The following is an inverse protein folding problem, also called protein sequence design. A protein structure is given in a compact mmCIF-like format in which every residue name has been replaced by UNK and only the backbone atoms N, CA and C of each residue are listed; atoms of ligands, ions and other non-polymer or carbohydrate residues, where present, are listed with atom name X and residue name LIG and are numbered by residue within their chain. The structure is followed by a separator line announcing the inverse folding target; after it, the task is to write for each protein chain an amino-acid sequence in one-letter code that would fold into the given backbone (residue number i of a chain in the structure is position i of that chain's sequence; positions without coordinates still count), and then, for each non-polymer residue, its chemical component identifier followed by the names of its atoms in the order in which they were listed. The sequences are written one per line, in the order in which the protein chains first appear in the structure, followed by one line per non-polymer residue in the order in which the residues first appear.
data_IF_729911591411
#
_entry.id   IF_729911591411
#
_cell.length_a   1.000
_cell.length_b   1.000
_cell.length_c   1.000
_cell.angle_alpha   90.00
_cell.angle_beta   90.00
_cell.angle_gamma   90.00
#
_symmetry.space_group_name_H-M   'P 1'
#
loop_
_entity.id
_entity.type
_entity.pdbx_description
1 polymer ?
#
# COMPACT_ATOMS: atom_id res chain seq x y z
N UNK A 1 -9.23 -9.01 -72.55
CA UNK A 1 -10.95 -8.99 -72.19
C UNK A 1 -11.18 -8.02 -71.33
N UNK A 2 -11.66 -6.92 -71.44
CA UNK A 2 -12.39 -6.19 -70.67
C UNK A 2 -12.43 -5.91 -68.54
N UNK A 3 -11.23 -4.88 -68.91
CA UNK A 3 -11.00 -3.34 -67.61
C UNK A 3 -12.04 -2.39 -68.45
N UNK A 4 -13.06 -2.00 -67.68
CA UNK A 4 -13.51 -0.68 -68.13
C UNK A 4 -14.36 -0.32 -66.57
N UNK A 5 -14.14 0.64 -65.99
CA UNK A 5 -14.82 1.92 -65.72
C UNK A 5 -14.11 3.39 -65.22
N UNK A 6 -14.07 4.33 -65.82
CA UNK A 6 -13.47 5.78 -64.86
C UNK A 6 -14.90 5.94 -64.61
N UNK A 7 -14.73 6.94 -63.46
CA UNK A 7 -15.63 8.55 -63.76
C UNK A 7 -15.18 9.57 -62.87
N UNK A 8 -14.95 10.53 -63.17
CA UNK A 8 -14.10 11.56 -62.60
C UNK A 8 -14.90 12.43 -62.33
N UNK A 9 -14.03 13.75 -61.45
CA UNK A 9 -13.89 15.26 -61.20
C UNK A 9 -14.57 15.78 -60.19
N UNK A 10 -14.26 16.58 -59.59
CA UNK A 10 -14.56 18.00 -59.45
C UNK A 10 -15.54 18.40 -58.07
N UNK A 11 -14.81 19.48 -56.92
CA UNK A 11 -15.43 21.19 -57.18
C UNK A 11 -14.79 21.68 -55.94
N UNK A 12 -14.30 22.51 -56.73
CA UNK A 12 -13.05 24.00 -55.97
C UNK A 12 -13.97 24.42 -54.75
N UNK A 13 -12.64 24.96 -54.08
CA UNK A 13 -12.81 26.22 -53.03
C UNK A 13 -11.28 26.97 -52.68
N UNK A 14 -11.21 28.12 -53.68
CA UNK A 14 -10.39 29.13 -53.51
C UNK A 14 -10.37 29.65 -52.36
N UNK A 15 -9.17 30.42 -51.70
CA UNK A 15 -9.29 31.69 -50.96
C UNK A 15 -7.36 32.08 -50.74
N UNK A 16 -7.08 33.21 -51.64
CA UNK A 16 -5.84 33.56 -51.69
C UNK A 16 -5.81 35.08 -50.91
N UNK A 17 -5.23 35.33 -49.74
CA UNK A 17 -4.33 36.69 -49.17
C UNK A 17 -5.26 37.41 -48.87
N UNK A 18 -4.69 38.77 -48.56
CA UNK A 18 -3.15 39.00 -47.16
C UNK A 18 -3.85 40.23 -46.51
N UNK A 19 -2.76 40.36 -45.76
CA UNK A 19 -2.63 41.66 -44.57
C UNK A 19 -3.53 41.69 -43.28
N UNK A 20 -2.77 41.64 -42.11
CA UNK A 20 -1.57 42.93 -41.56
C UNK A 20 -0.90 42.04 -40.12
N UNK A 21 0.30 42.56 -39.82
CA UNK A 21 1.17 42.39 -38.75
C UNK A 21 0.29 43.00 -37.13
N UNK A 22 0.83 42.69 -36.16
CA UNK A 22 1.16 43.22 -34.98
C UNK A 22 1.49 42.96 -33.84
N UNK A 23 2.22 42.78 -33.15
CA UNK A 23 3.05 41.67 -31.85
C UNK A 23 2.85 41.80 -30.81
N UNK A 24 3.46 41.21 -29.82
CA UNK A 24 3.46 40.92 -28.54
C UNK A 24 2.46 40.67 -27.42
N UNK A 25 2.37 39.61 -26.70
CA UNK A 25 1.86 39.43 -25.18
C UNK A 25 1.25 37.98 -25.15
N UNK A 26 2.66 37.37 -24.72
CA UNK A 26 2.78 36.75 -23.66
C UNK A 26 1.83 35.16 -23.61
N UNK A 27 2.34 34.62 -24.48
CA UNK A 27 1.65 33.01 -24.10
C UNK A 27 2.88 32.65 -22.49
N UNK A 28 1.78 33.01 -21.68
CA UNK A 28 2.41 32.00 -20.21
C UNK A 28 1.69 30.46 -20.42
N UNK A 29 1.50 29.45 -21.07
CA UNK A 29 1.30 28.06 -21.47
C UNK A 29 1.67 27.06 -22.27
N UNK A 30 2.83 26.34 -21.43
CA UNK A 30 3.61 25.60 -22.15
C UNK A 30 4.79 24.84 -20.77
N UNK A 31 3.78 24.53 -19.97
CA UNK A 31 4.42 23.11 -18.82
C UNK A 31 3.90 22.96 -17.57
N UNK A 32 2.34 22.32 -18.45
CA UNK A 32 2.32 21.33 -18.07
C UNK A 32 2.66 19.98 -18.79
N UNK A 33 2.46 18.67 -18.17
CA UNK A 33 3.26 17.89 -18.96
C UNK A 33 4.78 17.80 -18.69
N UNK A 34 5.46 17.63 -17.78
CA UNK A 34 6.58 16.35 -17.34
C UNK A 34 6.39 16.09 -15.65
N UNK A 35 5.42 15.01 -15.84
CA UNK A 35 5.04 14.29 -14.65
C UNK A 35 5.47 13.06 -14.87
N UNK A 36 6.39 12.05 -14.56
CA UNK A 36 6.50 10.87 -14.40
C UNK A 36 8.22 10.14 -14.64
N UNK A 37 8.46 11.19 -14.15
CA UNK A 37 10.17 10.86 -13.42
C UNK A 37 10.58 10.96 -12.26
N UNK A 38 11.07 10.47 -11.04
CA UNK A 38 11.43 10.56 -10.04
C UNK A 38 9.51 11.24 -8.95
N UNK A 39 8.62 9.85 -9.10
CA UNK A 39 8.03 10.09 -7.13
C UNK A 39 8.78 9.22 -6.91
N UNK A 40 10.40 9.43 -6.41
CA UNK A 40 10.32 8.89 -5.01
C UNK A 40 9.54 9.62 -3.83
N UNK A 41 8.84 8.77 -3.80
CA UNK A 41 8.06 8.89 -2.72
C UNK A 41 8.38 7.81 -1.43
N UNK A 42 10.05 8.16 -1.41
CA UNK A 42 10.21 7.33 -0.16
C UNK A 42 9.69 8.22 1.39
N UNK A 43 8.52 7.92 1.04
CA UNK A 43 8.36 7.97 2.58
C UNK A 43 8.67 6.62 3.47
N UNK A 44 9.99 6.60 4.04
CA UNK A 44 10.47 6.47 5.77
C UNK A 44 9.30 5.32 5.99
N UNK A 45 8.01 5.95 5.80
CA UNK A 45 6.94 5.05 6.25
C UNK A 45 7.08 3.13 6.35
N UNK A 46 7.49 2.91 5.21
CA UNK A 46 7.38 1.32 4.84
C UNK A 46 8.93 0.46 4.98
N UNK A 47 10.41 1.43 5.40
CA UNK A 47 11.53 1.12 5.83
C UNK A 47 11.58 0.80 7.21
N UNK A 48 11.04 -0.27 8.32
CA UNK A 48 11.51 -1.16 9.03
C UNK A 48 13.07 -1.19 8.69
N UNK A 49 13.85 -1.25 10.17
CA UNK A 49 14.88 -1.01 10.53
C UNK A 49 15.66 -2.14 9.54
N UNK A 50 16.56 -2.12 8.93
CA UNK A 50 17.11 -2.81 7.30
C UNK A 50 18.09 -3.89 8.21
N UNK A 51 18.51 -3.67 9.76
CA UNK A 51 19.80 -4.59 10.05
C UNK A 51 18.51 -5.90 10.44
N UNK A 52 17.38 -5.81 10.90
CA UNK A 52 16.48 -6.84 11.31
C UNK A 52 15.74 -7.66 10.42
N UNK A 53 15.28 -6.63 9.32
CA UNK A 53 13.95 -7.28 8.28
C UNK A 53 13.06 -7.99 8.60
N UNK A 54 12.51 -7.80 10.02
CA UNK A 54 11.64 -8.04 10.44
C UNK A 54 10.07 -7.87 9.69
N UNK A 55 9.07 -8.61 9.98
CA UNK A 55 7.79 -8.01 9.91
C UNK A 55 7.62 -7.06 11.15
N UNK A 56 6.95 -6.06 10.70
CA UNK A 56 6.48 -5.19 11.25
C UNK A 56 4.60 -4.59 11.51
N UNK A 57 4.71 -3.98 12.73
CA UNK A 57 2.73 -3.32 12.26
C UNK A 57 2.87 -2.29 11.46
N UNK A 58 3.53 -1.72 10.71
CA UNK A 58 3.49 -0.52 9.42
C UNK A 58 3.22 -1.58 8.57
N UNK A 59 3.32 -3.20 8.49
CA UNK A 59 3.60 -3.77 7.29
C UNK A 59 2.46 -4.37 7.07
N UNK A 60 1.26 -4.54 7.95
CA UNK A 60 -0.20 -4.48 7.96
C UNK A 60 -1.13 -3.48 8.11
N UNK A 61 -2.13 -3.57 7.32
CA UNK A 61 -3.58 -2.82 7.54
C UNK A 61 -4.80 -3.79 7.88
N UNK A 62 -5.13 -3.56 8.94
CA UNK A 62 -6.74 -4.27 8.85
C UNK A 62 -7.72 -3.48 8.61
N UNK A 63 -8.62 -3.86 7.63
CA UNK A 63 -10.34 -3.44 7.42
C UNK A 63 -11.24 -3.80 7.45
N UNK A 64 -12.01 -2.98 8.46
CA UNK A 64 -13.61 -3.83 8.58
C UNK A 64 -14.38 -3.40 7.66
N UNK A 65 -15.14 -4.41 6.45
CA UNK A 65 -16.03 -3.86 5.69
C UNK A 65 -17.72 -3.91 6.03
N UNK A 66 -18.46 -3.01 5.06
CA UNK A 66 -19.97 -3.51 5.73
C UNK A 66 -20.00 -4.92 4.55
N UNK A 67 -21.12 -5.34 6.01
CA UNK A 67 -21.67 -6.47 4.49
C UNK A 67 -22.64 -6.37 3.93
N UNK A 68 -22.60 -6.40 2.56
CA UNK A 68 -23.84 -5.90 1.59
C UNK A 68 -25.19 -6.66 2.11
N UNK A 69 -25.08 -7.76 2.59
CA UNK A 69 -26.28 -8.18 2.99
C UNK A 69 -26.83 -7.50 4.52
N UNK A 70 -28.13 -7.06 4.60
CA UNK A 70 -28.50 -6.65 5.88
C UNK A 70 -28.58 -7.59 6.75
N UNK A 71 -28.19 -7.29 7.93
CA UNK A 71 -28.36 -8.30 9.17
C UNK A 71 -26.88 -9.05 9.30
N UNK A 72 -26.51 -9.17 7.87
CA UNK A 72 -25.13 -9.93 8.64
C UNK A 72 -24.27 -9.12 9.19
N UNK A 73 -22.81 -9.54 9.87
CA UNK A 73 -21.81 -9.28 10.55
C UNK A 73 -20.87 -8.57 9.16
N UNK A 74 -20.27 -7.25 9.90
CA UNK A 74 -19.19 -6.92 8.55
C UNK A 74 -18.11 -7.77 8.71
N UNK A 75 -17.04 -8.04 7.33
CA UNK A 75 -16.31 -8.06 7.14
C UNK A 75 -14.97 -8.26 7.26
N UNK A 76 -14.23 -8.26 7.65
CA UNK A 76 -12.87 -7.79 8.28
C UNK A 76 -11.68 -8.91 7.78
N UNK A 77 -10.78 -8.44 7.17
CA UNK A 77 -9.54 -8.83 6.63
C UNK A 77 -8.22 -7.83 6.90
N UNK A 78 -7.21 -8.55 6.95
CA UNK A 78 -5.66 -7.48 7.03
C UNK A 78 -4.96 -7.84 5.67
N UNK A 79 -4.35 -6.86 5.46
CA UNK A 79 -3.45 -6.89 4.13
C UNK A 79 -2.10 -6.92 4.47
N UNK A 80 -1.35 -7.69 4.28
CA UNK A 80 0.06 -7.91 5.10
C UNK A 80 1.08 -7.85 3.91
N UNK A 81 1.82 -7.07 3.73
CA UNK A 81 2.76 -6.47 2.76
C UNK A 81 4.35 -6.78 3.54
N UNK A 82 4.74 -8.05 2.30
CA UNK A 82 6.00 -8.67 2.86
C UNK A 82 7.15 -7.87 1.67
N UNK A 83 8.02 -6.92 2.49
CA UNK A 83 8.93 -6.27 1.82
C UNK A 83 10.59 -6.74 2.00
N UNK A 84 10.57 -7.68 2.95
CA UNK A 84 12.17 -8.74 3.29
C UNK A 84 12.06 -9.78 2.38
N UNK A 85 11.56 -9.63 0.90
CA UNK A 85 11.33 -11.26 0.07
C UNK A 85 12.97 -11.61 -0.28
N UNK A 86 12.92 -12.63 -1.27
CA UNK A 86 14.23 -13.01 -1.98
C UNK A 86 14.16 -12.20 -3.23
N UNK A 87 14.56 -11.12 -3.23
CA UNK A 87 15.04 -11.08 -4.97
C UNK A 87 15.90 -11.41 -5.66
N UNK A 88 15.64 -11.00 -7.36
CA UNK A 88 16.74 -11.32 -7.95
C UNK A 88 17.09 -9.83 -8.34
N UNK A 89 18.54 -9.95 -8.11
CA UNK A 89 19.74 -9.24 -8.83
C UNK A 89 19.32 -7.77 -7.86
N UNK A 90 19.28 -8.03 -6.43
CA UNK A 90 18.65 -7.45 -5.40
C UNK A 90 17.90 -6.50 -5.14
N UNK A 91 16.84 -6.72 -6.43
CA UNK A 91 15.76 -6.21 -6.75
C UNK A 91 14.57 -7.37 -5.71
N UNK A 92 14.07 -6.34 -4.54
CA UNK A 92 13.49 -6.53 -3.65
C UNK A 92 11.63 -6.46 -4.20
N UNK A 93 11.05 -7.58 -4.25
CA UNK A 93 9.34 -8.09 -5.07
C UNK A 93 8.59 -7.38 -3.67
N UNK A 94 8.40 -6.76 -3.51
CA UNK A 94 7.34 -5.98 -2.65
C UNK A 94 5.68 -7.29 -3.28
N UNK A 95 5.05 -7.50 -1.97
CA UNK A 95 3.95 -8.74 -2.19
C UNK A 95 3.22 -8.20 -1.41
N UNK A 96 1.58 -7.85 -1.26
CA UNK A 96 0.90 -7.89 -0.22
C UNK A 96 -0.13 -9.06 -0.69
N UNK A 97 -0.43 -10.03 0.94
CA UNK A 97 -1.25 -10.73 0.69
C UNK A 97 -2.53 -10.45 1.51
N UNK A 98 -3.79 -10.96 1.11
CA UNK A 98 -5.43 -10.43 1.63
C UNK A 98 -5.79 -12.17 2.35
N UNK A 99 -5.63 -11.43 3.82
CA UNK A 99 -5.71 -12.72 4.77
C UNK A 99 -7.15 -12.10 5.34
N UNK A 100 -8.35 -12.85 5.32
CA UNK A 100 -9.71 -12.87 5.48
C UNK A 100 -9.93 -13.43 6.78
N UNK A 101 -11.19 -13.10 7.67
CA UNK A 101 -11.61 -13.50 8.34
C UNK A 101 -12.73 -14.70 8.49
N UNK A 102 -13.44 -15.42 9.14
CA UNK A 102 -14.55 -16.05 9.39
C UNK A 102 -14.33 -17.29 9.29
N UNK A 103 -13.05 -17.71 9.35
CA UNK A 103 -12.94 -19.48 9.92
C UNK A 103 -13.94 -19.58 10.86
N UNK A 104 -14.90 -20.71 11.06
CA UNK A 104 -15.24 -21.25 12.25
C UNK A 104 -14.47 -21.84 13.09
N UNK A 105 -13.18 -21.42 13.26
CA UNK A 105 -11.95 -22.34 14.04
C UNK A 105 -11.33 -21.23 14.40
N UNK A 106 -11.15 -20.27 15.32
CA UNK A 106 -10.25 -19.15 15.79
C UNK A 106 -8.74 -19.99 15.70
N UNK A 107 -8.59 -21.32 16.18
CA UNK A 107 -7.32 -21.66 15.99
C UNK A 107 -6.34 -21.74 14.66
N UNK A 108 -7.43 -22.10 13.94
CA UNK A 108 -6.63 -21.62 12.36
C UNK A 108 -6.71 -20.11 11.52
N UNK A 109 -7.02 -19.42 12.10
CA UNK A 109 -7.49 -17.97 11.54
C UNK A 109 -6.12 -17.04 11.27
N UNK A 110 -5.68 -16.60 11.03
CA UNK A 110 -4.37 -16.23 10.63
C UNK A 110 -4.94 -14.84 11.13
N UNK A 111 -5.90 -14.14 10.36
CA UNK A 111 -6.03 -13.16 10.96
C UNK A 111 -6.71 -12.74 12.50
N UNK A 112 -6.78 -13.71 13.24
CA UNK A 112 -7.38 -13.43 14.72
C UNK A 112 -5.96 -13.48 15.81
N UNK A 113 -5.10 -14.36 14.70
CA UNK A 113 -3.86 -14.16 15.52
C UNK A 113 -3.13 -13.04 15.68
N UNK A 114 -2.99 -12.29 14.25
CA UNK A 114 -2.80 -11.28 14.12
C UNK A 114 -2.98 -9.91 15.04
N UNK A 115 -4.79 -9.89 14.63
CA UNK A 115 -5.41 -8.56 15.90
C UNK A 115 -4.94 -9.48 17.39
N UNK A 116 -4.77 -10.59 17.33
CA UNK A 116 -4.74 -10.31 18.92
C UNK A 116 -3.16 -10.14 19.54
N UNK A 117 -1.79 -10.44 18.48
CA UNK A 117 -0.74 -10.09 18.84
C UNK A 117 -1.08 -8.59 18.75
N UNK A 118 -1.91 -7.71 17.95
CA UNK A 118 -2.12 -6.10 18.07
C UNK A 118 -2.81 -5.53 19.31
N UNK A 119 -3.43 -6.01 19.46
CA UNK A 119 -4.26 -6.25 20.58
C UNK A 119 -3.27 -5.86 22.34
N UNK A 120 -2.73 -6.96 21.71
CA UNK A 120 -1.48 -7.28 23.18
C UNK A 120 -0.51 -6.18 23.23
N UNK A 121 -0.25 -5.98 22.16
CA UNK A 121 0.71 -4.52 21.95
C UNK A 121 -0.14 -3.11 22.02
N UNK A 122 -1.78 -2.84 22.63
CA UNK A 122 -2.09 -1.98 22.45
C UNK A 122 -1.84 -1.21 21.17
N UNK A 123 -1.93 -1.80 19.81
CA UNK A 123 -1.88 -0.88 18.75
C UNK A 123 -2.57 -0.31 18.00
N UNK A 124 -3.94 -0.36 18.14
CA UNK A 124 -5.20 0.34 17.60
C UNK A 124 -5.08 2.03 18.34
N UNK A 125 -5.59 2.92 17.35
CA UNK A 125 -6.40 3.81 17.88
C UNK A 125 -8.07 3.87 18.21
N UNK A 126 -8.30 2.87 17.45
CA UNK A 126 -9.44 2.57 17.80
C UNK A 126 -10.23 2.04 19.30
N UNK A 127 -10.45 2.56 19.75
CA UNK A 127 -10.93 1.70 21.04
C UNK A 127 -12.22 0.67 21.03
N UNK A 128 -12.45 0.10 20.22
CA UNK A 128 -13.25 -1.17 19.70
C UNK A 128 -12.61 -2.23 19.06
N UNK A 129 -11.43 -1.93 18.93
CA UNK A 129 -10.63 -2.99 17.98
C UNK A 129 -9.98 -3.66 19.18
N UNK A 130 -10.44 -4.45 20.00
CA UNK A 130 -9.97 -5.39 21.43
C UNK A 130 -9.68 -6.48 21.38
N UNK A 131 -11.00 -6.83 20.13
CA UNK A 131 -11.23 -8.51 19.31
C UNK A 131 -11.80 -8.44 17.93
N UNK A 132 -11.57 -9.76 17.36
CA UNK A 132 -12.47 -9.82 16.31
C UNK A 132 -14.61 -8.89 16.29
N UNK A 133 -14.63 -9.98 17.32
CA UNK A 133 -16.30 -9.64 17.96
C UNK A 133 -16.79 -8.30 17.85
N UNK A 134 -16.20 -6.98 18.51
CA UNK A 134 -16.15 -6.14 18.44
C UNK A 134 -15.80 -5.30 17.21
N UNK A 135 -15.26 -6.00 16.05
CA UNK A 135 -14.99 -5.19 14.65
C UNK A 135 -15.83 -5.94 13.99
N UNK A 136 -16.71 -7.25 13.33
CA UNK A 136 -17.47 -7.40 12.89
C UNK A 136 -18.98 -6.61 13.27
N UNK A 137 -19.27 -6.26 14.50
CA UNK A 137 -20.38 -5.37 14.89
C UNK A 137 -20.17 -4.22 14.80
N UNK A 138 -19.38 -3.55 14.83
CA UNK A 138 -19.09 -1.87 14.57
C UNK A 138 -19.78 -1.45 13.34
N UNK A 139 -20.46 -0.19 14.16
CA UNK A 139 -21.41 0.41 12.99
C UNK A 139 -20.24 0.94 12.26
N UNK A 140 -20.34 1.15 10.62
CA UNK A 140 -19.93 1.43 9.35
C UNK A 140 -20.84 2.59 9.42
N UNK A 141 -20.57 3.71 9.38
CA UNK A 141 -20.93 5.31 9.61
C UNK A 141 -21.80 5.21 7.93
N UNK A 142 -23.13 5.78 7.42
CA UNK A 142 -23.77 5.81 6.01
C UNK A 142 -23.23 6.38 5.29
N UNK A 143 -22.28 6.42 4.12
CA UNK A 143 -21.87 6.97 2.96
C UNK A 143 -20.54 6.39 3.04
N UNK A 144 -19.97 5.64 4.15
CA UNK A 144 -18.49 5.05 4.11
C UNK A 144 -18.71 3.50 3.59
N UNK A 145 -17.94 2.69 2.79
CA UNK A 145 -17.92 1.13 3.07
C UNK A 145 -16.77 0.56 3.67
N UNK A 146 -16.14 1.25 4.29
CA UNK A 146 -15.01 0.47 5.05
C UNK A 146 -15.02 1.30 6.23
N UNK A 147 -13.70 0.73 7.44
CA UNK A 147 -12.70 1.32 8.33
C UNK A 147 -11.61 0.79 8.14
N UNK A 148 -10.59 1.56 8.40
CA UNK A 148 -9.27 1.37 7.98
C UNK A 148 -8.79 1.27 9.86
N UNK A 149 -8.31 0.35 10.21
CA UNK A 149 -7.77 0.29 11.93
C UNK A 149 -6.19 1.07 11.67
N UNK A 150 -6.52 2.29 12.47
CA UNK A 150 -5.22 3.40 12.51
C UNK A 150 -4.33 2.28 13.38
N UNK A 151 -2.88 1.99 13.16
CA UNK A 151 -2.34 1.85 14.13
C UNK A 151 -1.51 3.05 14.78
N UNK A 152 -1.19 2.71 16.32
CA UNK A 152 -0.68 4.00 17.15
C UNK A 152 0.80 4.19 16.19
N UNK A 153 1.36 5.53 16.02
CA UNK A 153 2.63 5.74 15.38
C UNK A 153 3.96 4.79 16.60
N UNK A 154 3.65 5.04 17.97
CA UNK A 154 4.66 4.32 18.34
C UNK A 154 4.73 2.74 18.37
N UNK A 155 4.26 2.12 17.66
CA UNK A 155 3.89 0.75 17.58
C UNK A 155 4.18 0.45 15.87
N UNK A 156 4.38 1.26 15.39
CA UNK A 156 4.75 0.85 13.75
C UNK A 156 5.83 0.23 13.37
N UNK A 157 6.89 0.98 14.32
CA UNK A 157 8.73 -0.11 14.25
C UNK A 157 8.48 -0.90 14.81
N UNK A 158 7.52 -1.69 15.64
CA UNK A 158 7.82 -2.91 16.83
C UNK A 158 7.65 -3.91 15.78
N UNK A 159 8.39 -4.97 15.61
CA UNK A 159 8.36 -6.26 15.28
C UNK A 159 6.73 -6.89 15.74
N UNK A 160 6.01 -7.94 14.73
CA UNK A 160 5.02 -8.46 15.24
C UNK A 160 5.64 -9.80 16.09
N UNK A 161 6.34 -10.40 15.56
CA UNK A 161 7.09 -11.19 16.17
C UNK A 161 8.19 -11.33 16.83
N UNK A 162 8.38 -11.36 18.25
CA UNK A 162 9.63 -10.68 18.97
C UNK A 162 10.22 -12.27 19.79
N UNK A 163 11.16 -12.09 20.29
CA UNK A 163 12.16 -13.37 20.58
C UNK A 163 11.40 -13.41 21.97
N UNK A 164 11.35 -14.29 22.85
CA UNK A 164 10.89 -15.11 24.10
C UNK A 164 11.66 -14.33 25.34
N UNK A 165 11.64 -13.15 26.37
CA UNK A 165 12.16 -13.49 27.52
C UNK A 165 12.71 -14.58 28.29
N UNK A 166 13.53 -15.03 28.30
CA UNK A 166 14.59 -16.18 29.03
C UNK A 166 15.16 -15.31 30.09
N UNK A 167 15.22 -14.38 30.99
CA UNK A 167 15.51 -14.06 32.34
C UNK A 167 15.50 -15.13 33.53
N UNK A 168 15.79 -15.15 34.55
CA UNK A 168 15.96 -15.89 35.88
C UNK A 168 14.26 -14.96 36.26
N UNK A 169 13.22 -15.66 36.10
CA UNK A 169 11.94 -15.17 36.91
C UNK A 169 11.07 -14.79 35.78
N UNK A 170 11.48 -14.00 34.39
CA UNK A 170 10.42 -13.44 33.81
C UNK A 170 10.40 -14.42 32.11
N UNK A 171 8.78 -14.55 32.09
CA UNK A 171 8.45 -15.48 31.35
C UNK A 171 7.95 -14.52 30.36
N UNK A 172 8.08 -13.98 29.28
CA UNK A 172 7.24 -13.14 28.35
C UNK A 172 7.79 -13.16 26.85
N UNK A 173 7.37 -11.99 26.53
CA UNK A 173 8.22 -11.50 25.25
C UNK A 173 8.83 -10.36 25.10
N UNK A 174 9.65 -10.21 24.02
CA UNK A 174 10.78 -8.94 24.30
C UNK A 174 9.53 -7.73 24.09
N UNK A 175 9.84 -6.61 24.65
CA UNK A 175 9.13 -5.53 24.09
C UNK A 175 9.82 -4.94 22.49
N UNK A 176 10.75 -5.50 21.95
CA UNK A 176 11.31 -4.76 20.78
C UNK A 176 12.10 -5.77 19.81
N UNK A 177 12.44 -6.76 20.64
CA UNK A 177 13.23 -7.86 19.79
C UNK A 177 13.11 -8.74 18.63
N UNK A 178 13.18 -8.28 17.65
CA UNK A 178 12.25 -9.70 16.44
C UNK A 178 12.58 -10.98 16.72
N UNK A 179 11.75 -11.68 16.44
CA UNK A 179 11.71 -13.10 16.73
C UNK A 179 13.48 -13.72 15.72
N UNK A 180 14.33 -14.41 16.30
CA UNK A 180 15.28 -14.60 15.94
C UNK A 180 15.00 -16.06 14.65
N UNK A 181 15.57 -16.03 13.93
CA UNK A 181 15.42 -17.61 12.83
C UNK A 181 15.85 -18.69 13.44
N UNK A 182 16.63 -18.85 14.71
CA UNK A 182 17.21 -19.99 16.05
C UNK A 182 16.29 -20.17 16.20
N UNK A 183 15.60 -19.04 17.16
CA UNK A 183 14.69 -19.38 17.83
C UNK A 183 13.27 -19.99 17.26
N UNK A 184 12.62 -19.48 15.88
CA UNK A 184 12.00 -20.42 15.29
C UNK A 184 12.10 -21.31 15.34
N UNK A 185 13.36 -22.02 14.44
CA UNK A 185 13.74 -22.91 14.02
C UNK A 185 13.55 -24.34 15.33
N UNK A 186 14.18 -23.88 16.40
CA UNK A 186 13.67 -24.61 17.49
C UNK A 186 12.47 -24.81 18.03
N UNK A 187 11.62 -23.93 17.75
CA UNK A 187 10.08 -23.86 18.32
C UNK A 187 9.53 -24.72 17.11
N UNK A 188 9.67 -24.74 16.20
CA UNK A 188 9.39 -25.78 14.92
C UNK A 188 9.56 -27.06 15.22
N UNK A 189 10.64 -27.44 15.77
CA UNK A 189 11.11 -28.95 16.14
C UNK A 189 10.52 -29.20 16.99
N UNK A 190 10.34 -28.71 18.48
CA UNK A 190 9.84 -28.54 19.59
C UNK A 190 8.39 -28.87 19.59
N UNK A 191 7.46 -28.29 18.83
CA UNK A 191 6.25 -28.38 18.06
C UNK A 191 5.47 -29.85 17.67
N UNK A 192 6.77 -29.88 16.39
CA UNK A 192 6.94 -31.22 15.66
C UNK A 192 6.97 -32.72 16.59
N UNK A 193 8.24 -32.60 17.42
CA UNK A 193 8.20 -33.58 18.48
C UNK A 193 7.02 -33.84 19.58
N UNK A 194 6.74 -33.18 20.01
CA UNK A 194 5.25 -32.42 21.26
C UNK A 194 4.01 -33.56 20.22
N UNK A 195 3.47 -32.57 19.14
CA UNK A 195 2.50 -33.63 18.19
C UNK A 195 2.83 -34.76 17.74
N UNK A 196 3.77 -35.41 18.28
CA UNK A 196 4.03 -36.78 17.85
C UNK A 196 4.41 -36.92 16.20
N UNK A 197 5.16 -36.09 15.23
CA UNK A 197 5.45 -36.07 14.10
C UNK A 197 6.28 -37.27 14.47
N UNK A 198 6.21 -38.31 13.12
CA UNK A 198 7.72 -38.58 12.67
C UNK A 198 9.12 -38.41 11.93
N UNK A 199 8.27 -37.47 12.12
CA UNK A 199 9.52 -36.12 11.08
C UNK A 199 9.35 -34.28 11.88
N UNK A 200 10.66 -33.87 12.50
CA UNK A 200 10.55 -32.27 12.90
C UNK A 200 10.15 -31.64 11.56
N UNK A 201 9.29 -30.95 11.89
CA UNK A 201 9.11 -29.63 11.19
C UNK A 201 10.25 -28.83 11.09
N UNK A 202 9.93 -28.60 9.92
CA UNK A 202 11.00 -27.55 8.67
C UNK A 202 10.67 -26.27 8.24
N UNK A 203 11.19 -25.33 7.88
CA UNK A 203 10.97 -24.17 7.14
C UNK A 203 10.72 -24.71 6.12
N UNK A 204 11.68 -25.36 5.49
CA UNK A 204 11.64 -25.37 4.10
C UNK A 204 10.27 -26.51 3.51
N UNK A 205 10.15 -27.57 4.90
CA UNK A 205 8.78 -28.61 4.99
C UNK A 205 7.58 -27.73 4.82
N UNK A 206 7.62 -26.78 5.59
CA UNK A 206 6.17 -26.17 5.31
C UNK A 206 5.91 -25.40 3.78
N UNK A 207 7.33 -24.34 3.54
CA UNK A 207 7.06 -24.22 1.98
C UNK A 207 6.48 -25.09 0.96
N UNK A 208 7.67 -26.14 1.73
CA UNK A 208 7.00 -27.27 0.00
C UNK A 208 5.89 -27.92 0.18
N UNK A 209 5.11 -27.83 1.51
CA UNK A 209 3.71 -28.21 1.83
C UNK A 209 3.09 -27.26 1.06
N UNK A 210 3.08 -25.34 1.36
CA UNK A 210 2.65 -24.69 0.51
C UNK A 210 2.32 -25.08 -1.29
N UNK A 211 3.88 -24.95 -1.42
CA UNK A 211 3.99 -25.03 -2.70
C UNK A 211 3.39 -25.85 -3.84
N UNK A 212 2.82 -27.06 -3.24
CA UNK A 212 2.62 -28.53 -4.03
C UNK A 212 0.86 -27.74 -3.85
N UNK A 213 0.32 -27.61 -2.76
CA UNK A 213 -0.93 -27.40 -3.21
C UNK A 213 -0.76 -26.08 -4.00
N UNK A 214 -0.51 -24.87 -3.98
CA UNK A 214 -0.48 -23.74 -4.87
C UNK A 214 -0.43 -24.23 -5.96
N UNK A 215 0.30 -25.26 -6.28
CA UNK A 215 0.88 -25.62 -8.02
C UNK A 215 -0.34 -26.09 -8.64
N UNK A 216 -1.01 -26.48 -7.80
CA UNK A 216 -1.88 -27.49 -8.18
C UNK A 216 -3.69 -26.37 -8.17
N UNK A 217 -3.42 -25.37 -8.05
CA UNK A 217 -4.84 -24.67 -7.98
C UNK A 217 -4.52 -22.89 -8.08
N UNK A 218 -2.92 -22.37 -8.22
CA UNK A 218 -3.02 -21.49 -9.25
C UNK A 218 -2.32 -21.54 -10.19
N UNK A 219 -2.39 -20.42 -11.10
CA UNK A 219 -1.83 -20.15 -12.30
C UNK A 219 -0.25 -20.31 -12.05
N UNK A 220 0.94 -20.25 -13.09
CA UNK A 220 2.20 -20.75 -12.61
C UNK A 220 2.73 -19.01 -12.46
N UNK A 221 2.20 -18.07 -13.11
CA UNK A 221 2.31 -16.37 -12.93
C UNK A 221 2.12 -16.00 -11.39
N UNK A 222 1.41 -16.57 -10.61
CA UNK A 222 0.74 -16.44 -9.26
C UNK A 222 1.38 -17.24 -8.41
N UNK A 223 1.12 -18.62 -8.97
CA UNK A 223 2.76 -19.22 -8.06
C UNK A 223 4.01 -18.86 -7.80
N UNK A 224 4.27 -18.72 -9.14
CA UNK A 224 5.73 -17.94 -9.12
C UNK A 224 6.26 -16.83 -8.35
N UNK A 225 5.02 -15.62 -8.33
CA UNK A 225 4.76 -14.39 -7.31
C UNK A 225 4.82 -14.79 -6.21
N UNK A 226 4.22 -16.04 -5.71
CA UNK A 226 3.63 -15.96 -4.27
C UNK A 226 5.40 -16.94 -3.56
N UNK A 227 6.09 -17.48 -4.76
CA UNK A 227 7.55 -18.25 -4.44
C UNK A 227 8.47 -17.10 -4.52
N UNK A 228 8.50 -16.74 -5.49
CA UNK A 228 9.48 -15.44 -5.61
C UNK A 228 10.33 -16.16 -6.68
N UNK A 229 9.85 -17.00 -7.22
CA UNK A 229 10.51 -17.49 -8.38
C UNK A 229 10.92 -16.58 -9.75
N UNK A 230 11.24 -16.98 -10.93
CA UNK A 230 11.54 -16.18 -11.79
C UNK A 230 10.17 -16.02 -12.78
N UNK A 231 9.66 -15.26 -12.88
CA UNK A 231 8.53 -14.97 -13.44
C UNK A 231 8.81 -15.10 -15.22
N UNK A 232 7.90 -15.46 -15.64
CA UNK A 232 8.05 -14.85 -17.55
C UNK A 232 7.41 -13.61 -17.53
N UNK A 233 6.86 -13.38 -19.02
CA UNK A 233 6.26 -12.21 -19.98
C UNK A 233 5.45 -12.02 -18.60
N UNK A 234 4.10 -12.70 -18.30
CA UNK A 234 3.50 -12.37 -18.11
C UNK A 234 3.13 -12.27 -16.51
N UNK A 235 4.47 -12.12 -15.68
CA UNK A 235 4.55 -11.53 -14.16
C UNK A 235 4.81 -9.89 -14.11
N UNK A 236 5.35 -9.24 -15.42
CA UNK A 236 5.33 -7.38 -15.11
C UNK A 236 4.19 -7.27 -15.19
N UNK A 237 2.99 -7.86 -15.50
CA UNK A 237 1.37 -7.59 -15.41
C UNK A 237 0.52 -7.69 -14.51
N UNK A 238 1.48 -8.42 -12.93
CA UNK A 238 1.05 -8.60 -11.73
C UNK A 238 1.34 -7.70 -10.80
N UNK A 239 0.29 -7.02 -10.40
CA UNK A 239 0.33 -6.13 -9.15
C UNK A 239 0.83 -6.74 -7.76
N UNK A 240 1.50 -6.08 -6.81
CA UNK A 240 2.11 -6.19 -5.88
C UNK A 240 1.18 -6.75 -4.86
N UNK A 241 -0.18 -6.66 -5.04
CA UNK A 241 -1.52 -7.75 -4.14
C UNK A 241 -1.26 -9.05 -4.94
N UNK A 242 -1.22 -10.06 -4.13
CA UNK A 242 -1.35 -11.39 -4.56
C UNK A 242 -3.03 -11.96 -4.80
N UNK A 243 -3.72 -11.69 -5.83
CA UNK A 243 -4.83 -12.24 -6.08
C UNK A 243 -5.37 -13.92 -6.11
N UNK A 244 -4.54 -14.60 -4.98
CA UNK A 244 -4.74 -15.75 -4.26
C UNK A 244 -5.23 -15.85 -3.27
N UNK A 245 -6.32 -16.84 -2.91
CA UNK A 245 -5.99 -17.00 -0.99
C UNK A 245 -5.47 -18.16 -0.63
N UNK A 246 -4.49 -17.67 -0.51
CA UNK A 246 -3.33 -18.55 -0.50
C UNK A 246 -3.38 -19.68 1.40
N UNK A 247 -4.00 -18.57 2.44
CA UNK A 247 -4.60 -19.12 3.56
C UNK A 247 -5.51 -20.62 3.37
N UNK A 248 -6.52 -20.38 2.72
CA UNK A 248 -7.50 -20.89 2.23
C UNK A 248 -7.24 -22.09 1.45
N UNK A 249 -6.04 -21.43 0.55
CA UNK A 249 -5.96 -22.91 -0.27
C UNK A 249 -4.87 -23.69 0.73
N UNK A 250 -3.94 -23.37 1.10
CA UNK A 250 -3.10 -24.08 2.52
C UNK A 250 -3.56 -25.28 3.37
N UNK A 251 -4.81 -24.56 3.70
CA UNK A 251 -5.72 -25.38 4.68
C UNK A 251 -6.72 -25.97 3.89
N UNK A 252 -7.01 -26.33 2.50
CA UNK A 252 -8.17 -27.09 1.86
C UNK A 252 -9.37 -26.65 1.95
N UNK A 253 -9.48 -25.00 2.02
CA UNK A 253 -10.95 -24.65 2.18
C UNK A 253 -11.19 -23.74 1.40
N UNK A 254 -12.39 -23.67 0.49
CA UNK A 254 -12.55 -22.43 -0.52
C UNK A 254 -12.50 -21.59 0.05
N UNK A 255 -11.28 -20.66 -1.32
CA UNK A 255 -11.25 -19.03 -1.21
C UNK A 255 -12.74 -18.25 -0.43
N UNK A 256 -12.72 -17.38 -0.15
CA UNK A 256 -13.29 -17.08 0.74
C UNK A 256 -13.63 -15.20 -0.59
N UNK A 257 -14.37 -15.64 -1.30
CA UNK A 257 -14.26 -14.73 -2.84
C UNK A 257 -14.93 -13.65 -2.52
N UNK A 258 -15.90 -13.50 -1.73
CA UNK A 258 -16.25 -12.33 -1.12
C UNK A 258 -14.98 -11.49 -0.40
N UNK A 259 -14.20 -11.93 0.56
CA UNK A 259 -13.55 -10.75 1.07
C UNK A 259 -12.37 -10.60 0.10
N UNK A 260 -11.66 -11.63 -0.44
CA UNK A 260 -11.04 -11.45 -1.83
C UNK A 260 -11.54 -9.87 -2.50
N UNK A 261 -12.90 -10.41 -2.99
CA UNK A 261 -13.40 -9.14 -3.89
C UNK A 261 -13.26 -7.79 -3.37
N UNK A 262 -13.75 -7.49 -1.90
CA UNK A 262 -13.90 -6.08 -1.23
C UNK A 262 -12.46 -5.93 -1.01
N UNK A 263 -11.63 -6.54 -0.74
CA UNK A 263 -10.08 -6.20 -0.44
C UNK A 263 -9.65 -5.42 -1.84
N UNK A 264 -10.07 -5.91 -3.09
CA UNK A 264 -9.65 -5.42 -4.30
C UNK A 264 -9.89 -3.73 -4.70
N UNK A 265 -11.02 -3.93 -4.06
CA UNK A 265 -11.95 -2.41 -4.63
C UNK A 265 -10.87 -1.35 -4.17
N UNK A 266 -10.86 -0.60 -5.44
CA UNK A 266 -10.06 0.32 -5.72
C UNK A 266 -10.95 1.87 -4.79
N UNK A 267 -12.26 1.36 -4.79
CA UNK A 267 -13.27 2.49 -3.82
C UNK A 267 -13.62 1.91 -2.64
N UNK A 268 -12.84 1.29 -1.70
CA UNK A 268 -12.88 0.68 -0.57
C UNK A 268 -13.04 1.57 0.53
N UNK A 269 -11.87 2.27 0.57
CA UNK A 269 -11.56 3.71 1.75
C UNK A 269 -12.69 4.96 0.73
N UNK A 270 -13.46 4.81 0.28
CA UNK A 270 -14.17 5.84 -0.19
C UNK A 270 -15.20 6.28 0.84
N UNK A 271 -15.18 7.75 1.04
CA UNK A 271 -16.14 8.37 2.04
C UNK A 271 -16.82 9.04 1.49
N UNK A 272 -17.97 9.07 0.93
CA UNK A 272 -19.03 10.15 0.43
C UNK A 272 -19.50 11.03 0.86
N UNK A 273 -18.97 11.49 2.38
CA UNK A 273 -19.18 12.58 3.59
C UNK A 273 -17.43 13.40 3.27
N UNK A 274 -16.57 12.51 2.62
CA UNK A 274 -15.90 13.12 2.94
C UNK A 274 -15.62 14.95 2.20
N UNK A 275 -15.48 16.03 2.93
CA UNK A 275 -15.48 17.52 1.92
C UNK A 275 -15.00 17.28 1.05
N UNK A 276 -15.04 17.75 0.02
CA UNK A 276 -14.89 18.21 -1.82
C UNK A 276 -14.39 19.24 -1.50
N UNK A 277 -14.87 20.01 -1.13
CA UNK A 277 -14.00 21.65 -0.77
C UNK A 277 -14.18 22.32 1.01
N UNK A 278 -13.02 23.22 0.60
CA UNK A 278 -12.98 23.92 2.27
C UNK A 278 -14.19 24.86 2.01
N UNK A 279 -14.58 24.88 3.19
CA UNK A 279 -15.93 26.48 3.41
C UNK A 279 -15.42 27.85 3.30
N UNK A 280 -16.14 28.82 3.27
CA UNK A 280 -15.74 29.71 2.94
C UNK A 280 -15.00 30.07 4.29
N UNK A 281 -14.99 30.19 5.40
CA UNK A 281 -14.59 30.50 6.92
C UNK A 281 -13.33 29.41 6.82
N UNK A 282 -12.68 28.40 6.44
CA UNK A 282 -12.15 27.79 6.48
C UNK A 282 -11.02 28.05 6.03
N UNK A 283 -11.35 28.53 4.43
CA UNK A 283 -10.56 29.07 3.45
C UNK A 283 -9.83 30.10 3.94
N UNK A 284 -10.74 31.02 4.94
CA UNK A 284 -10.01 32.48 5.32
C UNK A 284 -9.69 32.13 6.66
N UNK A 285 -9.62 31.45 7.31
CA UNK A 285 -8.39 30.64 8.49
C UNK A 285 -7.36 30.27 7.94
N UNK A 286 -7.72 29.35 7.04
CA UNK A 286 -6.44 29.22 6.47
C UNK A 286 -5.38 30.38 5.58
N UNK A 287 -6.33 31.26 5.15
CA UNK A 287 -5.26 32.14 4.50
C UNK A 287 -4.32 33.48 5.72
N UNK A 288 -5.50 32.98 6.90
CA UNK A 288 -4.94 33.96 7.83
C UNK A 288 -3.78 33.22 8.53
N UNK A 289 -3.72 31.95 8.83
CA UNK A 289 -2.64 31.32 9.46
C UNK A 289 -1.47 32.19 9.36
N UNK A 290 -0.62 32.37 10.26
CA UNK A 290 0.81 32.90 10.16
C UNK A 290 1.67 32.28 9.51
N UNK A 291 1.57 31.03 9.44
CA UNK A 291 2.47 29.72 8.83
C UNK A 291 2.61 30.13 7.86
N UNK A 292 1.43 30.00 7.36
CA UNK A 292 0.76 30.17 5.98
C UNK A 292 1.47 31.36 5.37
N UNK A 293 1.35 32.60 5.53
CA UNK A 293 1.34 33.85 5.47
C UNK A 293 2.84 34.06 5.24
N UNK A 294 3.72 33.76 6.36
CA UNK A 294 5.49 33.40 6.43
C UNK A 294 5.81 32.69 5.20
N UNK A 295 5.22 31.52 5.14
CA UNK A 295 5.80 30.22 4.06
C UNK A 295 5.33 30.84 2.72
N UNK A 296 4.26 31.81 2.79
CA UNK A 296 3.97 32.56 1.39
C UNK A 296 5.13 33.87 0.93
N UNK A 297 5.38 34.68 2.19
CA UNK A 297 6.29 35.45 1.78
C UNK A 297 7.72 35.02 2.07
N UNK A 298 8.25 33.93 2.52
CA UNK A 298 9.23 33.15 2.30
C UNK A 298 9.71 32.69 0.56
N UNK A 299 8.51 32.04 0.21
CA UNK A 299 8.27 31.71 -0.87
C UNK A 299 8.29 32.62 -1.95
N UNK A 300 7.61 33.80 -1.69
CA UNK A 300 8.04 34.96 -2.88
C UNK A 300 9.58 35.63 -2.92
N UNK A 301 10.20 35.83 -1.35
CA UNK A 301 11.37 36.04 -1.71
C UNK A 301 12.41 35.42 -2.34
N UNK A 302 12.13 34.05 -1.79
CA UNK A 302 12.69 33.01 -2.80
C UNK A 302 13.00 33.17 -4.40
N UNK A 303 11.59 33.20 -4.86
CA UNK A 303 11.07 33.16 -6.17
C UNK A 303 12.00 34.92 -6.93
N UNK A 304 11.91 35.87 -6.10
CA UNK A 304 12.71 37.09 -6.57
C UNK A 304 14.29 36.95 -6.50
N UNK A 305 14.68 35.71 -5.74
CA UNK A 305 16.55 36.19 -5.36
C UNK A 305 16.61 34.68 -6.81
N UNK A 306 15.72 33.87 -7.20
CA UNK A 306 15.79 32.99 -8.34
C UNK A 306 16.01 34.08 -9.39
N UNK A 307 15.07 35.07 -9.26
CA UNK A 307 15.40 35.85 -10.88
C UNK A 307 16.32 36.47 -10.74
N UNK A 308 16.88 37.16 -9.75
CA UNK A 308 17.72 37.90 -9.48
C UNK A 308 19.25 37.49 -9.82
N UNK A 309 19.44 36.14 -9.43
CA UNK A 309 20.22 35.10 -9.97
C UNK A 309 20.39 34.73 -11.55
N UNK A 310 19.26 35.28 -12.46
CA UNK A 310 19.71 35.43 -13.76
C UNK A 310 19.12 34.14 -14.52
N UNK A 311 17.82 33.17 -13.62
CA UNK A 311 16.83 32.13 -14.05
C UNK A 311 15.73 32.95 -14.73
N UNK A 312 15.46 32.35 -16.06
CA UNK A 312 14.20 33.10 -16.42
C UNK A 312 12.53 32.47 -15.85
N UNK A 313 12.89 31.18 -15.45
CA UNK A 313 11.81 30.45 -15.01
C UNK A 313 12.72 29.93 -13.45
N UNK A 314 11.52 29.63 -12.63
CA UNK A 314 11.89 28.66 -11.72
C UNK A 314 12.14 27.50 -11.99
N UNK A 315 11.79 26.83 -13.18
CA UNK A 315 12.42 25.51 -13.70
C UNK A 315 13.77 25.35 -14.29
N UNK A 316 13.95 26.88 -15.07
CA UNK A 316 15.40 26.75 -14.73
C UNK A 316 16.91 26.81 -13.63
N UNK A 317 15.99 27.34 -12.19
CA UNK A 317 17.09 27.06 -11.65
C UNK A 317 16.62 25.56 -11.05
N UNK A 318 16.17 24.56 -11.19
CA UNK A 318 15.87 23.44 -10.80
C UNK A 318 17.39 23.05 -10.52
N UNK A 319 17.87 22.27 -9.26
CA UNK A 319 18.54 21.07 -8.77
C UNK A 319 19.64 22.43 -7.85
N UNK A 320 19.34 24.20 -7.95
CA UNK A 320 19.96 24.71 -7.10
C UNK A 320 19.40 24.88 -5.54
N UNK A 321 20.39 25.61 -4.84
CA UNK A 321 20.16 25.49 -3.43
C UNK A 321 18.62 26.25 -3.68
N UNK A 322 18.86 27.55 -3.73
CA UNK A 322 16.99 28.53 -3.75
C UNK A 322 15.75 27.45 -4.44
N UNK A 323 16.17 26.79 -5.50
CA UNK A 323 15.03 25.69 -5.63
C UNK A 323 14.73 24.81 -4.62
N UNK A 324 15.63 23.87 -4.29
CA UNK A 324 15.60 23.42 -2.92
C UNK A 324 14.95 23.53 -1.76
N UNK A 325 15.11 25.28 -1.29
CA UNK A 325 14.58 26.05 0.25
C UNK A 325 13.41 26.30 -0.84
N UNK A 326 12.62 26.75 -1.38
CA UNK A 326 11.72 26.94 -2.20
C UNK A 326 10.71 26.12 -2.29
N UNK A 327 11.31 24.74 -2.25
CA UNK A 327 10.56 23.55 -2.29
C UNK A 327 9.95 23.06 -1.46
N UNK A 328 10.82 23.24 -0.49
CA UNK A 328 10.83 22.97 1.60
C UNK A 328 9.76 24.48 1.86
N UNK A 329 9.30 25.40 1.37
CA UNK A 329 8.75 26.56 1.70
C UNK A 329 7.68 26.63 1.26
N UNK A 330 6.91 26.02 0.42
CA UNK A 330 5.75 25.85 -0.01
C UNK A 330 4.77 24.94 0.87
N UNK A 331 3.89 25.77 1.31
CA UNK A 331 2.67 25.42 2.20
C UNK A 331 2.08 24.09 1.03
N UNK A 332 2.20 22.88 1.86
CA UNK A 332 1.30 21.51 1.15
C UNK A 332 -0.15 21.34 1.41
#
# INVERSE_FOLDING_TARGET
MDASNQVKSNRNGDFNTPWDSHSDGDSDSGCLYNCDVDCDTDDDCDAGPEATRSFLHSHFTISIVANQTPGKPNLVFMKATLLHTKGEDNNRRVKTLVIGGGDDDPLFSLLDHFISLAVHDDAFEATYAKNIENMIRVTISLGRKSLTLKCKRRVLDLPVFREPLRSAGEVGTSPTEPLLASTWIRYLKQLGQKAGFQQSFTKYGLRRGLLNVVNNSAPASVRDQIFDHKQGAVGYHLDQEIRFDTEYCYLGKLSNEMIQKMARLASLTVDANAPRELSSDQKAKLIQNPQVIQLGQRNKALTAQIHAAGYKTICDAEGTSLSKERKRSKPG
#
